data_IF_157626326873
#
_entry.id   IF_157626326873
#
_cell.length_a   1.000
_cell.length_b   1.000
_cell.length_c   1.000
_cell.angle_alpha   90.00
_cell.angle_beta   90.00
_cell.angle_gamma   90.00
#
_symmetry.space_group_name_H-M   'P 1'
#
loop_
_entity.id
_entity.type
_entity.pdbx_description
1 polymer ?
#
# COMPACT_ATOMS: atom_id res chain seq x y z
N UNK A 1 -21.30 -2.04 -8.50
CA UNK A 1 -19.93 -2.78 -8.62
C UNK A 1 -19.41 -3.44 -7.43
N UNK A 2 -18.89 -4.71 -7.28
CA UNK A 2 -17.85 -5.71 -6.54
C UNK A 2 -17.11 -6.10 -7.02
N UNK A 3 -16.45 -6.03 -5.91
CA UNK A 3 -14.68 -6.26 -6.34
C UNK A 3 -14.74 -8.15 -5.61
N UNK A 4 -14.47 -8.98 -6.45
CA UNK A 4 -13.86 -10.83 -6.39
C UNK A 4 -12.84 -10.56 -6.58
N UNK A 5 -11.85 -11.55 -5.53
CA UNK A 5 -11.03 -12.57 -5.71
C UNK A 5 -11.40 -13.74 -5.46
N UNK A 6 -11.29 -14.66 -6.89
CA UNK A 6 -11.64 -16.11 -6.65
C UNK A 6 -9.87 -17.18 -6.03
N UNK A 7 -9.02 -16.74 -6.36
CA UNK A 7 -7.94 -16.99 -5.64
C UNK A 7 -6.73 -16.24 -5.77
N UNK A 8 -5.91 -16.32 -4.26
CA UNK A 8 -5.10 -15.89 -4.56
C UNK A 8 -4.94 -14.32 -3.37
N UNK A 9 -3.56 -14.23 -2.63
CA UNK A 9 -3.87 -12.86 -1.70
C UNK A 9 -3.93 -12.16 -2.48
N UNK A 10 -5.50 -11.13 -2.05
CA UNK A 10 -5.68 -9.45 -1.71
C UNK A 10 -5.16 -9.05 -0.91
N UNK A 11 -4.39 -7.65 -1.18
CA UNK A 11 -3.66 -6.89 -0.27
C UNK A 11 -4.46 -5.59 -0.30
N UNK A 12 -5.10 -4.82 0.35
CA UNK A 12 -5.44 -3.56 0.89
C UNK A 12 -5.13 -2.49 1.63
N UNK A 13 -4.49 -1.74 1.10
CA UNK A 13 -3.72 -0.79 1.87
C UNK A 13 -3.89 0.59 1.33
N UNK A 14 -3.83 1.98 2.83
CA UNK A 14 -3.86 3.18 2.40
C UNK A 14 -2.33 3.17 3.18
N UNK A 15 -1.12 3.98 2.31
CA UNK A 15 0.04 4.40 2.63
C UNK A 15 0.36 5.57 3.54
N UNK A 16 -0.92 6.90 2.67
CA UNK A 16 -0.48 7.90 3.35
C UNK A 16 -1.79 8.58 4.31
N UNK A 17 -2.71 8.02 3.38
CA UNK A 17 -4.31 8.38 3.86
C UNK A 17 -4.84 7.23 4.70
N UNK A 18 -6.13 7.68 4.99
CA UNK A 18 -7.11 6.52 5.89
C UNK A 18 -7.77 6.00 4.83
N UNK A 19 -7.72 4.53 5.67
CA UNK A 19 -8.75 3.06 4.64
C UNK A 19 -9.85 3.43 5.59
N UNK A 20 -11.02 4.01 5.32
CA UNK A 20 -12.69 3.94 5.87
C UNK A 20 -13.69 2.66 4.66
N UNK A 21 -13.89 2.58 5.89
CA UNK A 21 -15.20 1.10 5.13
C UNK A 21 -16.37 0.91 5.85
N UNK A 22 -17.62 1.49 5.31
CA UNK A 22 -18.69 1.67 6.34
C UNK A 22 -19.97 1.16 5.33
N UNK A 23 -21.03 0.07 5.77
CA UNK A 23 -22.24 0.02 4.83
C UNK A 23 -23.04 0.55 5.84
N UNK A 24 -23.94 0.32 4.83
CA UNK A 24 -25.67 0.64 5.20
C UNK A 24 -26.53 -0.52 6.41
N UNK A 25 -26.00 -1.78 5.98
CA UNK A 25 -26.96 -2.52 6.50
C UNK A 25 -25.64 -3.71 7.15
N UNK A 26 -24.92 -4.73 6.71
CA UNK A 26 -23.94 -5.83 7.08
C UNK A 26 -22.79 -5.29 6.79
N UNK A 27 -21.85 -5.53 7.93
CA UNK A 27 -20.33 -5.57 7.53
C UNK A 27 -19.70 -6.81 8.26
N UNK A 28 -19.29 -8.09 7.01
CA UNK A 28 -18.55 -9.15 7.79
C UNK A 28 -16.98 -9.60 7.46
N UNK A 29 -16.41 -9.59 8.68
CA UNK A 29 -15.26 -9.90 8.55
C UNK A 29 -14.91 -11.42 9.12
N UNK A 30 -14.41 -12.51 8.18
CA UNK A 30 -14.30 -13.84 8.25
C UNK A 30 -13.43 -14.53 7.70
N UNK A 31 -13.01 -15.38 8.85
CA UNK A 31 -12.33 -16.49 8.06
C UNK A 31 -12.13 -17.85 8.23
N UNK A 32 -12.21 -18.55 7.57
CA UNK A 32 -13.20 -20.32 7.56
C UNK A 32 -12.63 -20.85 8.30
N UNK A 33 -10.85 -21.05 7.55
CA UNK A 33 -9.69 -21.89 7.98
C UNK A 33 -8.70 -20.78 9.00
N UNK A 34 -8.57 -19.75 8.67
CA UNK A 34 -7.54 -19.34 9.75
C UNK A 34 -8.01 -18.25 11.03
N UNK A 35 -7.26 -17.41 10.82
CA UNK A 35 -7.30 -16.66 11.93
C UNK A 35 -7.77 -14.90 11.38
N UNK A 36 -8.67 -14.16 12.01
CA UNK A 36 -8.86 -12.80 12.04
C UNK A 36 -7.60 -12.06 13.04
N UNK A 37 -6.86 -10.95 12.54
CA UNK A 37 -6.25 -10.48 13.45
C UNK A 37 -6.08 -8.98 13.34
N UNK A 38 -6.69 -8.11 14.49
CA UNK A 38 -6.56 -6.83 14.26
C UNK A 38 -5.80 -6.35 15.37
N UNK A 39 -5.22 -5.09 15.02
CA UNK A 39 -3.99 -4.47 15.64
C UNK A 39 -3.94 -3.40 15.19
N UNK A 40 -3.63 -2.22 16.39
CA UNK A 40 -3.28 -0.85 16.20
C UNK A 40 -1.99 -0.58 17.37
N UNK A 41 -1.60 0.60 16.72
CA UNK A 41 -0.49 0.80 17.45
C UNK A 41 -1.01 1.80 19.00
N UNK A 42 -1.73 2.68 18.40
CA UNK A 42 -2.63 3.89 19.39
C UNK A 42 -3.37 3.11 20.44
N UNK A 43 -4.75 2.79 19.58
CA UNK A 43 -5.94 2.24 20.44
C UNK A 43 -6.94 1.51 19.46
N UNK A 44 -7.46 0.58 20.13
CA UNK A 44 -8.52 -0.30 19.18
C UNK A 44 -9.85 0.18 20.03
N UNK A 45 -11.04 0.24 19.27
CA UNK A 45 -12.24 0.57 19.89
C UNK A 45 -12.86 -0.21 18.90
N UNK A 46 -14.19 -1.35 19.58
CA UNK A 46 -15.28 -2.37 19.42
C UNK A 46 -16.47 -1.42 20.46
N UNK A 47 -17.24 -0.87 19.67
CA UNK A 47 -18.46 -0.06 20.07
C UNK A 47 -19.85 -0.52 19.46
N UNK A 48 -20.86 -0.96 20.33
CA UNK A 48 -22.08 -1.31 19.87
C UNK A 48 -22.99 -0.78 20.97
N UNK A 49 -24.07 -0.02 20.51
CA UNK A 49 -25.99 0.14 21.60
C UNK A 49 -25.01 1.15 22.31
N UNK A 50 -23.86 1.44 22.81
CA UNK A 50 -23.29 2.47 23.96
C UNK A 50 -22.11 1.56 24.66
N UNK A 51 -22.18 0.30 24.55
CA UNK A 51 -20.88 -0.33 25.30
C UNK A 51 -20.32 -0.45 24.27
N UNK A 52 -18.77 -0.92 25.04
CA UNK A 52 -17.58 -0.98 24.54
C UNK A 52 -16.66 -1.79 25.14
N UNK A 53 -15.44 -2.14 24.38
CA UNK A 53 -14.03 -2.54 24.33
C UNK A 53 -13.12 -1.66 23.67
N UNK A 54 -12.28 -1.03 24.97
CA UNK A 54 -11.09 -0.47 24.26
C UNK A 54 -9.70 -0.48 25.02
N UNK A 55 -8.78 -1.16 23.95
CA UNK A 55 -7.35 -1.64 24.21
C UNK A 55 -6.65 -0.19 23.77
N UNK A 56 -6.23 0.55 25.08
CA UNK A 56 -5.30 1.28 24.88
C UNK A 56 -3.83 1.67 25.74
N UNK A 57 -2.92 1.78 25.65
CA UNK A 57 -1.62 1.67 26.40
C UNK A 57 -1.45 0.89 27.31
N UNK A 58 -1.59 -0.14 26.63
CA UNK A 58 -1.77 -1.39 27.96
C UNK A 58 -2.45 -2.01 28.33
N UNK A 59 -3.63 -1.15 28.64
CA UNK A 59 -4.85 -1.51 29.04
C UNK A 59 -6.29 -1.60 28.68
N UNK A 60 -6.73 -2.45 28.90
CA UNK A 60 -8.35 -2.83 28.39
C UNK A 60 -9.50 -2.33 29.33
N UNK A 61 -9.87 -1.58 28.64
CA UNK A 61 -11.57 -1.08 28.80
C UNK A 61 -12.68 -1.70 28.69
N UNK A 62 -13.42 -1.99 29.78
CA UNK A 62 -14.92 -3.04 29.13
C UNK A 62 -15.84 -1.41 29.70
N UNK A 63 -17.11 -0.38 28.77
CA UNK A 63 -17.80 -0.04 29.64
C UNK A 63 -19.43 -0.60 29.03
N UNK A 64 -20.23 -0.11 29.47
CA UNK A 64 -21.85 -0.17 29.27
C UNK A 64 -22.31 0.57 29.96
N UNK A 65 -23.56 1.06 29.70
CA UNK A 65 -24.77 1.55 30.44
C UNK A 65 -25.76 0.61 31.14
N UNK A 66 -25.73 -0.60 30.42
CA UNK A 66 -26.49 -2.06 31.72
C UNK A 66 -25.71 -2.95 31.90
N UNK A 67 -26.00 -3.64 31.74
CA UNK A 67 -25.09 -5.23 32.80
C UNK A 67 -23.79 -6.07 32.00
N UNK A 68 -22.51 -6.63 32.44
CA UNK A 68 -21.95 -6.85 32.00
C UNK A 68 -22.26 -8.32 32.38
N UNK A 69 -22.60 -9.64 31.77
CA UNK A 69 -22.95 -10.98 32.02
C UNK A 69 -22.06 -12.04 31.86
N UNK A 70 -20.90 -12.13 32.46
CA UNK A 70 -19.87 -13.42 32.48
C UNK A 70 -20.41 -14.71 32.85
N UNK A 71 -21.33 -15.33 31.78
CA UNK A 71 -21.43 -17.38 32.15
C UNK A 71 -19.95 -17.58 31.30
N UNK A 72 -19.03 -17.95 32.70
CA UNK A 72 -17.93 -18.88 32.70
C UNK A 72 -17.83 -19.79 33.70
N UNK A 73 -17.59 -21.14 33.40
CA UNK A 73 -17.03 -22.45 34.18
C UNK A 73 -16.22 -21.95 35.21
N UNK A 74 -14.91 -20.78 34.82
CA UNK A 74 -14.19 -20.23 35.58
C UNK A 74 -13.33 -19.19 35.44
N UNK A 75 -13.20 -18.16 35.97
CA UNK A 75 -12.67 -16.59 35.85
C UNK A 75 -11.27 -16.59 36.85
N UNK A 76 -10.34 -16.86 36.40
CA UNK A 76 -8.59 -16.26 37.03
C UNK A 76 -8.20 -15.28 36.60
N UNK A 77 -7.67 -14.35 37.44
CA UNK A 77 -7.46 -13.11 37.62
C UNK A 77 -5.39 -13.52 38.40
N UNK A 78 -4.69 -13.03 37.09
CA UNK A 78 -3.37 -13.84 37.27
C UNK A 78 -2.43 -12.24 37.26
N UNK A 79 -1.35 -12.40 37.41
CA UNK A 79 -0.33 -11.16 37.36
C UNK A 79 -0.95 -10.94 36.05
N UNK A 80 0.14 -9.22 35.37
CA UNK A 80 0.01 -8.48 34.33
C UNK A 80 0.89 -9.66 33.54
N UNK A 81 0.56 -9.32 32.20
CA UNK A 81 1.46 -10.17 31.11
C UNK A 81 1.19 -9.18 30.18
N UNK A 82 2.14 -9.09 29.07
CA UNK A 82 1.73 -8.05 27.41
C UNK A 82 2.03 -9.20 26.49
N UNK A 83 1.88 -8.89 25.13
CA UNK A 83 1.88 -9.61 24.25
C UNK A 83 2.58 -8.50 23.23
N UNK A 84 4.00 -8.73 22.62
CA UNK A 84 4.44 -8.14 21.94
C UNK A 84 4.12 -8.25 20.35
N UNK A 85 3.04 -7.34 19.81
CA UNK A 85 2.65 -7.27 17.99
C UNK A 85 3.68 -6.69 17.34
N UNK A 86 4.39 -7.40 16.68
CA UNK A 86 5.18 -6.99 15.54
C UNK A 86 4.68 -5.31 14.86
N UNK A 87 4.88 -4.34 14.71
CA UNK A 87 4.35 -3.22 13.71
C UNK A 87 4.63 -4.04 12.53
N UNK A 88 3.04 -3.16 11.63
CA UNK A 88 3.11 -3.51 10.02
C UNK A 88 3.90 -2.55 9.72
N UNK A 89 5.34 -3.17 9.47
CA UNK A 89 5.56 -2.07 8.59
C UNK A 89 5.10 -1.80 6.92
N UNK A 90 4.84 -0.71 6.83
CA UNK A 90 4.19 -0.53 5.51
C UNK A 90 5.41 -0.63 4.72
N UNK A 91 5.13 -1.01 3.39
CA UNK A 91 6.26 -1.36 2.22
C UNK A 91 6.54 0.37 2.11
N UNK A 92 7.59 0.84 2.58
CA UNK A 92 7.71 2.23 1.61
C UNK A 92 8.28 2.04 -0.13
N UNK A 93 7.37 3.06 -0.57
CA UNK A 93 7.69 2.97 -2.22
C UNK A 93 9.15 3.61 -2.02
N UNK A 94 9.94 2.24 -2.90
CA UNK A 94 11.60 2.94 -3.45
C UNK A 94 11.03 3.72 -4.20
N UNK A 95 11.36 5.37 -3.96
CA UNK A 95 11.49 6.36 -4.97
C UNK A 95 12.96 6.95 -5.43
N UNK A 96 13.22 7.15 -6.97
CA UNK A 96 14.78 7.34 -7.46
C UNK A 96 14.69 7.67 -8.21
N UNK A 97 15.15 8.63 -8.69
CA UNK A 97 15.50 9.90 -10.35
C UNK A 97 17.03 9.47 -10.34
N UNK A 98 16.98 8.89 -11.99
CA UNK A 98 18.55 8.84 -12.42
C UNK A 98 18.77 10.02 -13.50
N UNK A 99 20.39 10.22 -13.20
CA UNK A 99 21.19 11.87 -14.27
C UNK A 99 21.37 10.51 -15.30
N UNK A 100 21.32 10.76 -16.25
CA UNK A 100 21.79 10.42 -17.94
C UNK A 100 23.27 11.41 -17.90
N UNK A 101 24.79 10.87 -17.84
CA UNK A 101 25.75 11.62 -17.76
C UNK A 101 26.46 10.69 -19.46
N UNK A 102 27.47 11.57 -20.15
CA UNK A 102 27.86 10.91 -20.34
C UNK A 102 29.28 10.52 -19.79
N UNK A 103 30.46 9.62 -20.71
CA UNK A 103 32.04 8.94 -19.52
C UNK A 103 32.97 10.13 -19.39
N UNK A 104 32.71 11.07 -19.66
CA UNK A 104 33.06 12.69 -18.72
C UNK A 104 32.39 13.23 -17.34
N UNK A 105 31.10 12.66 -17.25
CA UNK A 105 30.12 12.75 -16.31
C UNK A 105 29.02 14.00 -16.72
N UNK A 106 29.31 14.93 -17.90
CA UNK A 106 28.51 15.61 -18.28
C UNK A 106 27.11 15.40 -18.44
N UNK A 107 26.05 15.80 -17.72
CA UNK A 107 24.68 15.58 -17.95
C UNK A 107 23.87 15.46 -19.72
N UNK A 108 23.60 14.84 -19.63
CA UNK A 108 23.03 14.94 -21.07
C UNK A 108 21.24 15.38 -21.33
N UNK A 109 21.03 16.45 -21.18
CA UNK A 109 19.62 16.68 -21.25
C UNK A 109 19.00 16.83 -22.24
N UNK A 110 17.34 16.64 -22.13
CA UNK A 110 16.48 16.40 -23.80
C UNK A 110 16.61 14.99 -24.26
N UNK A 111 17.29 14.03 -23.51
CA UNK A 111 17.64 12.75 -24.27
C UNK A 111 16.29 11.67 -23.50
N UNK A 112 15.20 10.80 -24.64
CA UNK A 112 14.86 9.95 -24.71
C UNK A 112 15.32 9.12 -23.92
N UNK A 113 14.35 8.07 -22.59
CA UNK A 113 15.02 7.30 -22.64
C UNK A 113 13.45 5.84 -22.13
N UNK A 114 13.50 4.94 -22.00
CA UNK A 114 12.41 4.00 -21.47
C UNK A 114 13.35 3.28 -20.24
N UNK A 115 12.95 3.23 -19.11
CA UNK A 115 12.73 2.28 -17.91
C UNK A 115 11.83 1.87 -18.02
N UNK A 116 12.52 0.02 -17.38
CA UNK A 116 11.59 -1.06 -17.16
C UNK A 116 12.34 -1.41 -15.54
N UNK A 117 10.62 -1.71 -14.55
CA UNK A 117 11.03 -2.19 -13.85
C UNK A 117 11.00 -3.71 -13.43
N UNK A 118 11.83 -4.26 -12.25
CA UNK A 118 11.64 -5.61 -12.21
C UNK A 118 10.01 -5.93 -12.09
N UNK A 119 9.10 -5.21 -11.81
CA UNK A 119 7.52 -5.63 -12.13
C UNK A 119 7.19 -5.51 -13.10
N UNK A 120 8.04 -5.08 -14.45
CA UNK A 120 7.21 -5.15 -15.35
C UNK A 120 6.66 -3.57 -16.15
N UNK A 121 6.67 -3.03 -15.40
CA UNK A 121 6.30 -1.01 -15.31
C UNK A 121 7.22 -0.57 -16.27
N UNK A 122 6.80 -0.12 -17.35
CA UNK A 122 7.55 0.85 -18.31
C UNK A 122 7.36 2.00 -18.13
N UNK A 123 8.42 3.13 -17.86
CA UNK A 123 8.39 4.40 -18.14
C UNK A 123 8.94 4.62 -18.74
N UNK A 124 8.25 6.08 -19.63
CA UNK A 124 9.08 6.35 -20.65
C UNK A 124 8.97 8.06 -20.73
N UNK A 125 10.29 8.73 -20.73
CA UNK A 125 10.07 10.09 -20.29
C UNK A 125 11.23 10.72 -21.52
N UNK A 126 11.82 12.22 -21.59
CA UNK A 126 12.75 12.88 -21.61
C UNK A 126 13.29 13.05 -20.89
N UNK A 127 14.81 13.58 -20.42
CA UNK A 127 15.91 13.90 -19.70
C UNK A 127 14.93 15.49 -19.55
N UNK A 128 15.27 16.09 -18.24
CA UNK A 128 15.15 17.41 -17.70
C UNK A 128 16.88 18.69 -18.03
N UNK A 129 16.48 19.60 -18.03
CA UNK A 129 17.50 20.42 -18.48
C UNK A 129 19.03 19.73 -17.69
N UNK A 130 18.81 19.43 -16.78
CA UNK A 130 19.84 18.36 -15.44
C UNK A 130 20.01 17.31 -15.95
N UNK A 131 19.75 16.73 -17.67
CA UNK A 131 19.63 15.01 -17.26
C UNK A 131 19.16 14.57 -16.41
N UNK A 132 18.26 14.75 -15.76
CA UNK A 132 17.41 13.82 -15.03
C UNK A 132 16.33 12.76 -15.50
N UNK A 133 15.84 11.91 -15.08
CA UNK A 133 14.21 11.38 -15.39
C UNK A 133 13.43 11.55 -14.60
N UNK A 134 12.29 11.33 -14.72
CA UNK A 134 11.02 11.32 -14.17
C UNK A 134 10.91 10.36 -13.06
N UNK A 135 10.84 11.00 -11.75
CA UNK A 135 10.93 9.63 -10.51
C UNK A 135 10.58 8.73 -10.89
N UNK A 136 11.20 7.44 -10.61
CA UNK A 136 10.31 6.28 -10.65
C UNK A 136 10.41 5.15 -9.24
N UNK A 137 8.64 4.95 -8.77
CA UNK A 137 8.40 4.27 -7.45
C UNK A 137 8.30 2.93 -7.63
N UNK A 138 9.07 1.64 -7.19
CA UNK A 138 9.23 0.58 -6.94
C UNK A 138 8.38 -0.06 -5.65
N UNK A 139 7.31 -1.22 -5.82
CA UNK A 139 7.24 -1.14 -4.56
C UNK A 139 8.49 -2.38 -3.61
N UNK A 140 8.93 -3.18 -4.52
CA UNK A 140 10.33 -3.45 -3.75
C UNK A 140 11.44 -2.63 -4.65
N UNK A 141 12.60 -3.10 -3.34
CA UNK A 141 14.46 -2.82 -4.52
C UNK A 141 14.61 -3.07 -5.18
N UNK A 142 14.19 -3.15 -6.42
CA UNK A 142 14.78 -4.14 -7.44
C UNK A 142 15.88 -3.44 -8.11
N UNK A 143 16.82 -3.82 -9.39
CA UNK A 143 17.10 -3.58 -10.39
C UNK A 143 16.05 -2.77 -11.19
N UNK A 144 16.13 -1.92 -12.26
CA UNK A 144 15.57 -1.08 -12.92
C UNK A 144 16.75 -1.24 -14.44
N UNK A 145 16.40 -1.52 -15.59
CA UNK A 145 16.76 -1.33 -16.85
C UNK A 145 16.23 -0.08 -16.99
N UNK A 146 17.39 0.37 -17.93
CA UNK A 146 17.30 1.67 -18.34
C UNK A 146 17.81 1.58 -19.71
N UNK A 147 17.11 2.09 -20.71
CA UNK A 147 17.64 2.27 -22.37
C UNK A 147 17.63 4.00 -22.52
N UNK A 148 18.77 4.34 -23.58
CA UNK A 148 18.80 5.41 -24.03
C UNK A 148 19.13 5.31 -25.42
N UNK A 149 18.67 6.50 -26.04
CA UNK A 149 18.47 6.59 -27.50
C UNK A 149 17.34 6.40 -28.24
N UNK A 150 16.93 5.92 -29.58
CA UNK A 150 15.89 5.94 -30.47
C UNK A 150 14.77 4.97 -29.85
N UNK A 151 14.65 5.70 -28.33
CA UNK A 151 13.04 4.87 -27.81
C UNK A 151 12.11 5.14 -29.27
N UNK A 152 11.66 4.18 -29.89
CA UNK A 152 10.06 4.50 -30.33
C UNK A 152 8.82 4.91 -29.31
N UNK A 153 8.57 5.99 -29.39
CA UNK A 153 7.49 6.20 -28.65
C UNK A 153 6.24 6.14 -29.15
N UNK A 154 5.30 5.17 -28.52
CA UNK A 154 4.69 4.60 -29.73
C UNK A 154 3.14 5.34 -29.36
N UNK A 155 3.08 6.53 -30.15
CA UNK A 155 2.08 7.70 -30.56
C UNK A 155 2.41 8.32 -31.89
N UNK A 156 2.25 7.65 -32.72
CA UNK A 156 2.39 8.46 -34.37
C UNK A 156 1.16 7.80 -34.79
N UNK A 157 -0.07 8.64 -35.04
CA UNK A 157 -1.31 8.27 -35.51
C UNK A 157 -1.01 8.88 -37.21
N UNK A 158 -0.84 8.01 -37.72
CA UNK A 158 -0.76 8.67 -39.07
C UNK A 158 -2.11 8.61 -39.86
N UNK A 159 -2.22 9.98 -39.74
CA UNK A 159 -3.61 10.68 -40.60
C UNK A 159 -2.98 11.28 -41.99
N UNK A 160 -3.38 11.21 -42.45
CA UNK A 160 -3.55 11.04 -44.09
C UNK A 160 -2.53 12.14 -45.53
N UNK A 161 -2.33 12.12 -46.42
CA UNK A 161 -3.46 12.51 -47.36
C UNK A 161 -2.96 11.70 -48.84
N UNK A 162 -4.07 12.16 -48.93
CA UNK A 162 -4.34 11.29 -50.55
C UNK A 162 -4.23 11.60 -52.08
N UNK A 163 -3.74 11.24 -52.90
CA UNK A 163 -3.60 12.17 -54.09
C UNK A 163 -2.79 12.47 -54.69
N UNK A 164 -1.89 12.53 -56.14
CA UNK A 164 -2.26 12.26 -57.14
C UNK A 164 -1.20 11.22 -58.28
#
# INVERSE_FOLDING_TARGET
>A
MQLLAAKGRVNIQAQSDDLSMSSQQNLDIQSSEGKVTVSANQELILACGGAYIKLSGGNIELGCPGQILLKSTNMQKMGPTSLDIASVEMPRGFGGGFILTDEAGVPQPSTPYRLTTAEGDILQGITDENGKTAPVNTSIPSVVKVEFGKVKIHGEQNDKISGI
#
